data_IF_106082192451
#
_entry.id   IF_106082192451
#
_cell.length_a   1.000
_cell.length_b   1.000
_cell.length_c   1.000
_cell.angle_alpha   90.00
_cell.angle_beta   90.00
_cell.angle_gamma   90.00
#
_symmetry.space_group_name_H-M   'P 1'
#
loop_
_entity.id
_entity.type
_entity.pdbx_description
1 polymer ?
#
# COMPACT_ATOMS: atom_id res chain seq x y z
N UNK A 1 -17.44 13.26 8.96
CA UNK A 1 -16.18 14.50 8.63
C UNK A 1 -15.76 13.46 7.16
N UNK A 2 -15.53 14.38 6.28
CA UNK A 2 -15.44 13.57 4.71
C UNK A 2 -13.07 14.16 4.70
N UNK A 3 -12.64 13.25 4.12
CA UNK A 3 -11.59 13.86 4.25
C UNK A 3 -11.11 14.64 3.30
N UNK A 4 -11.81 15.42 2.45
CA UNK A 4 -11.70 17.13 1.45
C UNK A 4 -12.18 17.91 2.51
N UNK A 5 -12.81 18.06 3.25
CA UNK A 5 -13.35 19.09 4.42
C UNK A 5 -12.08 19.20 5.43
N UNK A 6 -11.23 18.07 5.16
CA UNK A 6 -9.92 18.47 6.14
C UNK A 6 -8.79 18.75 5.48
N UNK A 7 -8.84 19.47 4.04
CA UNK A 7 -7.70 19.59 2.76
C UNK A 7 -7.08 18.26 2.63
N UNK A 8 -7.27 17.03 3.04
CA UNK A 8 -6.55 16.17 1.91
C UNK A 8 -7.41 15.93 1.22
N UNK A 9 -6.70 15.67 -0.60
CA UNK A 9 -6.95 14.73 -1.33
C UNK A 9 -6.44 13.57 -1.71
N UNK A 10 -7.61 12.95 -1.51
CA UNK A 10 -7.28 11.24 -1.39
C UNK A 10 -7.62 10.48 -3.05
N UNK A 11 -6.29 9.93 -3.38
CA UNK A 11 -6.60 8.99 -4.69
C UNK A 11 -6.72 7.71 -4.29
N UNK A 12 -7.52 7.20 -4.57
CA UNK A 12 -7.78 5.57 -5.01
C UNK A 12 -7.42 4.77 -6.22
N UNK A 13 -6.65 3.50 -5.92
CA UNK A 13 -6.12 2.54 -6.41
C UNK A 13 -6.52 1.49 -6.67
N UNK A 14 -7.02 0.47 -7.67
CA UNK A 14 -7.17 -0.81 -7.22
C UNK A 14 -7.10 -2.00 -8.48
N UNK A 15 -6.15 -2.76 -8.32
CA UNK A 15 -5.35 -3.05 -9.39
C UNK A 15 -6.81 -3.58 -10.82
N UNK A 16 -8.08 -4.71 -9.99
CA UNK A 16 -9.25 -5.17 -11.22
C UNK A 16 -9.52 -4.19 -11.14
N UNK A 17 -9.88 -2.54 -10.48
CA UNK A 17 -10.81 -2.09 -11.24
C UNK A 17 -10.17 -1.19 -12.84
N UNK A 18 -11.09 -0.39 -13.41
CA UNK A 18 -11.41 0.29 -14.43
C UNK A 18 -10.95 1.85 -13.55
N UNK A 19 -11.24 2.72 -14.33
CA UNK A 19 -10.51 3.82 -14.04
C UNK A 19 -11.91 4.54 -14.28
N UNK A 20 -12.39 5.06 -13.07
CA UNK A 20 -14.12 5.37 -13.07
C UNK A 20 -14.12 6.32 -11.73
N UNK A 21 -15.40 7.24 -11.88
CA UNK A 21 -15.59 7.95 -10.38
C UNK A 21 -16.64 7.20 -9.45
N UNK A 22 -16.51 6.77 -8.39
CA UNK A 22 -16.92 6.30 -6.88
C UNK A 22 -17.27 7.34 -6.25
N UNK A 23 -18.99 7.72 -6.39
CA UNK A 23 -19.09 8.77 -5.39
C UNK A 23 -18.08 10.49 -5.59
N UNK A 24 -17.73 10.77 -4.43
CA UNK A 24 -16.64 11.97 -4.64
C UNK A 24 -15.57 11.70 -4.73
N UNK A 25 -14.92 10.45 -5.04
CA UNK A 25 -13.40 9.88 -5.36
C UNK A 25 -13.11 9.29 -6.86
N UNK A 26 -12.29 9.27 -6.97
CA UNK A 26 -11.52 9.06 -8.30
C UNK A 26 -10.99 7.84 -8.35
N UNK A 27 -11.69 6.69 -8.54
CA UNK A 27 -10.93 5.12 -8.54
C UNK A 27 -10.21 4.57 -9.95
N UNK A 28 -8.73 4.47 -9.82
CA UNK A 28 -7.64 4.53 -10.60
C UNK A 28 -7.67 3.19 -11.04
N UNK A 29 -7.62 2.34 -12.03
CA UNK A 29 -7.01 0.83 -11.84
C UNK A 29 -6.75 0.40 -13.03
N UNK A 30 -6.36 -0.98 -12.90
CA UNK A 30 -5.97 -1.32 -14.41
C UNK A 30 -6.32 -3.01 -14.72
N UNK A 31 -8.02 -2.75 -14.35
CA UNK A 31 -8.75 -3.91 -14.41
C UNK A 31 -9.28 -4.04 -16.44
N UNK A 32 -9.19 -2.91 -16.76
CA UNK A 32 -9.10 -3.38 -18.54
C UNK A 32 -7.94 -3.32 -19.18
N UNK A 33 -6.65 -3.68 -18.60
CA UNK A 33 -5.89 -4.49 -18.89
C UNK A 33 -5.75 -6.01 -18.89
N UNK A 34 -5.30 -7.23 -19.84
CA UNK A 34 -5.46 -8.32 -19.63
C UNK A 34 -4.79 -8.73 -18.63
N UNK A 35 -5.18 -10.12 -18.20
CA UNK A 35 -4.64 -10.49 -16.36
C UNK A 35 -3.58 -10.68 -16.65
N UNK A 36 -2.86 -11.54 -17.61
CA UNK A 36 -0.99 -11.14 -17.29
C UNK A 36 -0.59 -9.92 -17.21
N UNK A 37 -0.61 -9.02 -17.64
CA UNK A 37 -0.25 -7.70 -17.67
C UNK A 37 -0.95 -6.74 -16.80
N UNK A 38 -1.67 -6.78 -16.50
CA UNK A 38 -2.71 -6.10 -15.40
C UNK A 38 -1.90 -5.78 -14.09
N UNK A 39 -0.98 -6.50 -13.80
CA UNK A 39 -0.48 -6.44 -12.19
C UNK A 39 0.90 -5.52 -12.48
N UNK A 40 1.52 -5.77 -13.53
CA UNK A 40 2.66 -4.91 -13.88
C UNK A 40 2.14 -3.33 -14.63
N UNK A 41 0.94 -2.96 -15.46
CA UNK A 41 0.49 -1.86 -15.79
C UNK A 41 -0.30 -1.45 -14.42
N UNK A 42 -0.83 -2.10 -13.32
CA UNK A 42 -1.21 -1.76 -12.47
C UNK A 42 0.19 -0.83 -11.38
N UNK A 43 1.26 -1.74 -11.31
CA UNK A 43 2.64 -1.30 -10.55
C UNK A 43 2.73 0.37 -11.20
N UNK A 44 3.45 0.05 -12.53
CA UNK A 44 3.26 1.66 -13.88
C UNK A 44 2.89 2.85 -12.87
N UNK A 45 1.39 2.55 -13.27
CA UNK A 45 0.43 3.31 -13.18
C UNK A 45 0.71 3.73 -11.73
N UNK A 46 0.91 3.40 -10.15
CA UNK A 46 0.68 3.89 -9.34
C UNK A 46 2.58 4.43 -9.26
N UNK A 47 3.44 4.32 -9.64
CA UNK A 47 4.71 4.85 -9.56
C UNK A 47 4.42 5.84 -10.53
N UNK A 48 3.91 6.18 -11.82
CA UNK A 48 4.06 7.04 -12.43
C UNK A 48 3.24 7.89 -11.84
N UNK A 49 2.13 8.10 -11.27
CA UNK A 49 1.61 8.66 -10.06
C UNK A 49 2.23 9.51 -9.21
N UNK A 50 2.83 8.41 -8.46
CA UNK A 50 3.90 8.94 -7.31
C UNK A 50 4.43 9.84 -7.73
N UNK A 51 5.26 9.90 -8.94
CA UNK A 51 6.63 10.63 -9.75
C UNK A 51 5.46 11.97 -9.81
N UNK A 52 4.64 11.92 -10.52
CA UNK A 52 3.92 12.83 -10.77
C UNK A 52 3.73 14.23 -10.17
N UNK A 53 2.36 13.36 -8.95
CA UNK A 53 1.56 14.16 -8.61
C UNK A 53 2.71 14.46 -6.84
N UNK A 54 3.40 13.95 -6.60
CA UNK A 54 4.46 13.67 -5.36
C UNK A 54 3.59 13.72 -3.82
N UNK A 55 2.80 12.58 -3.78
CA UNK A 55 1.65 12.26 -2.75
C UNK A 55 2.59 12.60 -1.23
N UNK A 56 1.80 13.53 -0.24
CA UNK A 56 2.52 13.38 1.15
C UNK A 56 2.59 11.96 1.50
N UNK A 57 1.54 11.21 1.61
CA UNK A 57 1.61 9.65 1.84
C UNK A 57 0.97 8.79 0.91
N UNK A 58 1.83 7.20 0.71
CA UNK A 58 1.09 6.36 0.18
C UNK A 58 0.64 5.36 1.34
N UNK A 59 -0.83 4.90 0.90
CA UNK A 59 -1.38 3.79 2.07
C UNK A 59 -1.43 2.40 1.46
N UNK A 60 -0.20 1.51 0.96
CA UNK A 60 -0.25 -0.01 0.31
C UNK A 60 -1.46 -0.75 1.38
N UNK A 61 -2.21 -1.36 0.77
CA UNK A 61 -3.20 -2.21 1.63
C UNK A 61 -2.81 -3.19 1.42
N UNK A 62 -2.17 -3.61 0.96
CA UNK A 62 -1.56 -5.37 0.60
C UNK A 62 0.35 -5.18 0.23
N UNK A 63 0.94 -5.89 0.86
CA UNK A 63 2.32 -6.12 1.36
C UNK A 63 2.51 -5.94 -0.30
N UNK A 64 1.79 -6.59 -0.88
CA UNK A 64 1.85 -7.18 -3.11
C UNK A 64 2.19 -6.40 -3.36
N UNK A 65 2.20 -4.86 -2.89
CA UNK A 65 2.41 -3.64 -3.79
C UNK A 65 3.25 -2.84 -2.99
N UNK A 66 3.68 -3.00 -1.95
CA UNK A 66 4.77 -2.38 -0.90
C UNK A 66 5.77 -2.01 -1.56
N UNK A 67 7.02 -3.14 -2.52
CA UNK A 67 7.73 -2.53 -3.14
C UNK A 67 7.28 -1.91 -4.03
N UNK A 68 6.98 -1.30 -5.04
CA UNK A 68 6.15 0.06 -5.87
C UNK A 68 6.09 1.28 -4.62
N UNK A 69 5.50 1.16 -3.72
CA UNK A 69 5.63 2.00 -2.54
C UNK A 69 7.15 2.58 -2.35
N UNK A 70 7.81 1.81 -1.87
CA UNK A 70 9.45 1.50 -1.51
C UNK A 70 10.48 2.24 -2.88
N UNK A 71 10.14 2.31 -3.83
CA UNK A 71 10.80 2.40 -5.30
C UNK A 71 10.31 4.31 -5.17
N UNK A 72 8.95 4.40 -4.84
CA UNK A 72 8.08 5.81 -5.17
C UNK A 72 9.24 6.35 -3.75
N UNK A 73 9.08 5.89 -2.78
CA UNK A 73 10.09 6.97 -1.73
C UNK A 73 11.59 7.23 -2.03
N UNK A 74 11.77 6.14 -2.78
CA UNK A 74 13.71 6.17 -3.12
C UNK A 74 13.65 7.33 -4.17
N UNK A 75 12.75 7.56 -4.84
CA UNK A 75 12.55 8.12 -5.94
C UNK A 75 11.66 9.57 -5.95
N UNK A 76 11.25 10.16 -4.76
CA UNK A 76 10.28 11.19 -4.58
C UNK A 76 10.30 11.40 -3.15
N UNK A 77 11.27 10.93 -2.16
CA UNK A 77 10.91 11.28 -0.45
C UNK A 77 9.78 10.84 0.03
N UNK A 78 8.50 10.15 -0.90
CA UNK A 78 7.17 9.81 0.00
C UNK A 78 7.23 9.06 0.93
N UNK A 79 6.42 9.50 2.24
CA UNK A 79 6.38 8.18 3.24
C UNK A 79 5.37 7.52 2.42
N UNK A 80 5.03 6.64 3.02
CA UNK A 80 4.26 5.07 2.78
C UNK A 80 4.42 4.54 3.97
N UNK A 81 3.06 3.94 4.18
CA UNK A 81 2.36 3.03 5.40
C UNK A 81 2.06 1.87 4.57
N UNK A 82 2.13 0.51 5.38
CA UNK A 82 1.63 -0.36 4.43
C UNK A 82 0.59 -1.19 5.42
N UNK A 83 -0.46 -2.18 4.77
CA UNK A 83 -1.42 -2.38 5.80
C UNK A 83 -0.81 -3.78 5.72
N UNK A 84 -0.90 -4.50 6.98
CA UNK A 84 -0.23 -6.22 6.43
C UNK A 84 -1.49 -7.11 7.18
N UNK A 85 -1.95 -7.98 6.29
CA UNK A 85 -2.67 -8.92 6.37
C UNK A 85 -2.05 -10.05 6.69
N UNK A 86 -2.84 -10.80 7.73
CA UNK A 86 -2.24 -12.53 8.45
C UNK A 86 -1.26 -13.09 7.06
N UNK A 87 -2.39 -12.98 6.08
CA UNK A 87 -1.58 -14.24 4.82
C UNK A 87 -0.85 -13.44 4.13
N UNK A 88 -0.80 -12.10 4.29
CA UNK A 88 0.24 -11.54 3.40
C UNK A 88 2.03 -11.28 3.87
N UNK A 89 1.70 -11.85 5.39
CA UNK A 89 3.21 -12.12 5.86
C UNK A 89 3.50 -13.50 6.57
N UNK A 90 4.40 -13.76 5.96
CA UNK A 90 5.01 -15.19 6.00
C UNK A 90 6.44 -15.50 5.71
N UNK A 91 7.34 -16.65 5.91
CA UNK A 91 8.47 -17.17 6.06
C UNK A 91 9.39 -16.96 4.36
N UNK A 92 7.97 -17.49 3.53
CA UNK A 92 8.69 -17.31 1.88
C UNK A 92 8.15 -16.09 1.52
N UNK A 93 8.29 -14.85 2.35
CA UNK A 93 8.11 -13.46 1.56
C UNK A 93 9.27 -13.30 0.64
N UNK A 94 8.97 -12.80 -0.57
CA UNK A 94 10.20 -12.33 -1.11
C UNK A 94 10.83 -11.13 -0.90
N UNK A 95 12.41 -11.43 -0.90
CA UNK A 95 13.19 -10.40 -0.90
C UNK A 95 12.35 -9.06 -0.83
N UNK A 96 11.92 -8.71 -1.65
CA UNK A 96 11.80 -6.80 -2.21
C UNK A 96 10.59 -6.41 -0.99
N UNK A 97 9.79 -7.73 -0.87
CA UNK A 97 8.31 -7.33 -0.18
C UNK A 97 8.93 -7.11 1.38
N UNK A 98 9.86 -7.92 1.78
CA UNK A 98 10.48 -8.08 3.23
C UNK A 98 11.16 -6.39 3.28
N UNK A 99 12.01 -6.35 2.16
CA UNK A 99 12.95 -5.09 2.58
C UNK A 99 11.67 -4.01 2.54
N UNK A 100 10.66 -3.94 1.67
CA UNK A 100 9.11 -2.95 1.94
C UNK A 100 8.62 -2.36 2.86
N UNK A 101 8.88 -3.85 3.83
CA UNK A 101 7.86 -3.81 4.83
C UNK A 101 9.34 -3.06 5.87
N UNK A 102 10.29 -3.41 5.91
CA UNK A 102 11.16 -3.07 6.86
C UNK A 102 11.73 -1.45 6.51
N UNK A 103 11.24 -1.25 5.47
CA UNK A 103 11.70 0.36 5.13
C UNK A 103 10.53 1.21 5.75
N UNK A 104 9.48 0.85 5.30
CA UNK A 104 7.92 1.54 5.55
C UNK A 104 7.95 2.80 6.53
N UNK A 105 7.51 3.74 6.39
CA UNK A 105 7.11 4.59 8.09
C UNK A 105 6.42 4.19 8.99
N UNK A 106 5.21 3.16 8.43
CA UNK A 106 5.02 2.51 9.70
C UNK A 106 4.04 1.36 8.61
N UNK A 107 3.95 0.01 9.19
CA UNK A 107 3.12 -1.08 9.22
C UNK A 107 1.63 -1.35 10.36
N UNK A 108 0.76 -0.95 9.25
CA UNK A 108 0.01 -1.37 10.19
C UNK A 108 -0.97 -2.77 10.07
N UNK A 109 -0.41 -3.37 11.32
CA UNK A 109 -0.98 -5.01 11.48
C UNK A 109 -2.22 -5.14 11.92
N UNK A 110 -2.86 -6.09 11.24
CA UNK A 110 -4.97 -6.34 11.53
C UNK A 110 -4.76 -6.75 12.75
N UNK A 111 -3.72 -7.44 13.29
CA UNK A 111 -3.74 -8.39 14.60
C UNK A 111 -2.37 -8.42 15.23
N UNK A 112 -2.77 -8.54 16.91
CA UNK A 112 -1.49 -9.06 17.21
C UNK A 112 -0.59 -9.84 17.22
N UNK A 113 -1.27 -11.22 16.27
CA UNK A 113 -0.54 -12.13 15.41
C UNK A 113 0.12 -11.73 14.25
N UNK A 114 -0.39 -10.81 13.26
CA UNK A 114 -0.22 -10.31 12.41
C UNK A 114 1.22 -9.31 12.19
N UNK A 115 1.22 -8.89 13.53
CA UNK A 115 2.22 -7.74 14.36
C UNK A 115 3.89 -8.98 14.79
N UNK A 116 3.11 -10.11 15.99
CA UNK A 116 4.43 -11.10 15.73
C UNK A 116 5.26 -11.57 14.64
N UNK A 117 4.09 -11.91 13.32
CA UNK A 117 5.04 -12.34 12.10
C UNK A 117 5.77 -11.53 11.40
N UNK A 118 5.44 -10.06 11.66
CA UNK A 118 6.20 -8.93 10.84
C UNK A 118 7.62 -8.85 11.65
N UNK A 119 8.08 -9.24 12.81
CA UNK A 119 8.74 -8.82 14.03
C UNK A 119 9.49 -9.80 13.47
N UNK A 120 9.00 -11.37 13.29
CA UNK A 120 10.17 -12.34 12.78
C UNK A 120 10.13 -12.27 11.04
N UNK A 121 10.13 -11.21 10.66
CA UNK A 121 10.00 -10.69 9.04
C UNK A 121 11.77 -9.75 9.39
N UNK A 122 12.05 -9.30 10.51
CA UNK A 122 13.05 -8.59 10.94
C UNK A 122 12.34 -7.05 10.66
N UNK A 123 10.87 -6.85 10.81
CA UNK A 123 10.55 -5.01 10.77
C UNK A 123 10.71 -4.38 11.93
N UNK A 124 11.13 -3.18 12.00
CA UNK A 124 11.15 -2.91 13.15
C UNK A 124 9.91 -2.84 14.15
N UNK A 125 10.04 -3.14 15.27
CA UNK A 125 8.87 -3.25 16.25
C UNK A 125 8.57 -1.73 16.29
N UNK A 126 9.04 -0.60 16.28
CA UNK A 126 8.25 0.81 16.75
C UNK A 126 7.55 1.14 15.73
N UNK A 127 7.89 0.84 14.11
CA UNK A 127 6.90 1.25 13.18
C UNK A 127 5.80 -0.05 13.16
N UNK A 128 5.89 -0.71 13.83
CA UNK A 128 4.63 -1.90 13.78
C UNK A 128 3.12 -1.68 14.81
N UNK A 129 2.34 -1.30 14.06
CA UNK A 129 1.33 -0.85 15.15
C UNK A 129 0.24 -2.02 15.26
N UNK A 130 -0.98 -2.29 16.21
CA UNK A 130 -1.73 -2.97 15.62
C UNK A 130 -2.82 -2.08 15.16
N UNK A 131 -3.61 -1.92 14.35
CA UNK A 131 -4.50 -1.44 13.66
C UNK A 131 -6.01 -2.53 13.57
N UNK A 132 -6.34 -2.63 14.61
CA UNK A 132 -7.28 -4.33 14.72
C UNK A 132 -8.39 -4.10 13.53
N UNK A 133 -9.39 -5.11 12.59
CA UNK A 133 -10.07 -4.85 11.40
C UNK A 133 -11.47 -4.71 12.08
N UNK A 134 -12.28 -3.85 11.83
CA UNK A 134 -13.33 -3.53 12.34
C UNK A 134 -14.79 -4.47 11.35
N UNK A 135 -16.02 -4.05 12.28
CA UNK A 135 -17.10 -5.03 11.14
C UNK A 135 -18.09 -4.16 11.95
N UNK A 136 -19.33 -3.53 11.36
CA UNK A 136 -20.06 -2.76 10.97
C UNK A 136 -21.31 -4.02 11.38
#
# INVERSE_FOLDING_TARGET
MCLAGLGFRLSLFGRDDVDQGWQLFRLRGAGGWPTPLRKIAFALKLLAFALKERPTLIISTHVNFAPVALLARLLTGTRYVVVAHGIDVHPLLGRWRKLALRRADAVWAVSRWTRERSLLLEVPGNVVTVLANTVD
#
